data_IF_221075128955
#
_entry.id   IF_221075128955
#
_cell.length_a   1.000
_cell.length_b   1.000
_cell.length_c   1.000
_cell.angle_alpha   90.00
_cell.angle_beta   90.00
_cell.angle_gamma   90.00
#
_symmetry.space_group_name_H-M   'P 1'
#
loop_
_entity.id
_entity.type
_entity.pdbx_description
1 polymer ?
#
# COMPACT_ATOMS: atom_id res chain seq x y z
N UNK A 1 -13.31 6.17 6.54
CA UNK A 1 -12.44 5.71 5.36
C UNK A 1 -12.43 4.52 5.15
N UNK A 2 -11.55 3.22 5.70
CA UNK A 2 -11.84 2.13 5.93
C UNK A 2 -12.33 1.42 7.16
N UNK A 3 -13.15 0.53 6.83
CA UNK A 3 -13.94 -0.33 8.04
C UNK A 3 -13.48 -1.83 7.98
N UNK A 4 -13.25 -2.42 8.58
CA UNK A 4 -13.11 -3.62 8.77
C UNK A 4 -13.87 -4.38 9.77
N UNK A 5 -14.18 -5.23 10.32
CA UNK A 5 -15.73 -6.03 11.07
C UNK A 5 -15.73 -7.24 11.13
N UNK A 6 -15.45 -7.94 11.98
CA UNK A 6 -15.05 -9.23 12.49
C UNK A 6 -14.85 -10.41 11.21
N UNK A 7 -13.49 -9.62 10.24
CA UNK A 7 -12.92 -10.18 9.34
C UNK A 7 -12.08 -11.46 9.30
N UNK A 8 -12.81 -12.92 8.96
CA UNK A 8 -12.01 -14.21 9.27
C UNK A 8 -11.55 -14.74 7.81
N UNK A 9 -10.22 -15.30 7.53
CA UNK A 9 -10.18 -15.87 6.59
C UNK A 9 -9.46 -17.41 6.53
N UNK A 10 -9.72 -18.33 5.79
CA UNK A 10 -9.07 -19.48 5.97
C UNK A 10 -8.44 -20.13 5.00
N UNK A 11 -7.49 -20.47 4.75
CA UNK A 11 -6.85 -21.14 3.45
C UNK A 11 -7.56 -22.81 3.49
N UNK A 12 -8.09 -23.16 2.79
CA UNK A 12 -8.77 -24.84 2.77
C UNK A 12 -9.72 -24.52 4.40
N UNK A 13 -8.88 -25.47 5.14
CA UNK A 13 -9.52 -25.54 6.87
C UNK A 13 -8.51 -24.56 7.63
N UNK A 14 -7.24 -24.16 7.45
CA UNK A 14 -6.50 -23.39 8.39
C UNK A 14 -6.63 -21.89 8.68
N UNK A 15 -6.97 -21.88 9.85
CA UNK A 15 -7.67 -20.40 10.02
C UNK A 15 -6.57 -19.58 10.28
N UNK A 16 -6.22 -18.40 8.76
CA UNK A 16 -5.23 -17.53 9.54
C UNK A 16 -5.56 -16.29 9.93
N UNK A 17 -6.78 -15.66 9.71
CA UNK A 17 -7.52 -14.53 10.12
C UNK A 17 -8.51 -14.78 10.82
N UNK A 18 -8.70 -14.27 11.99
CA UNK A 18 -9.41 -14.63 13.52
C UNK A 18 -10.55 -13.57 14.05
N UNK A 19 -11.44 -12.87 13.32
CA UNK A 19 -12.61 -12.44 13.88
C UNK A 19 -11.91 -10.77 14.27
N UNK A 20 -10.75 -10.57 12.80
CA UNK A 20 -10.13 -9.14 13.18
C UNK A 20 -10.82 -7.64 12.46
N UNK A 21 -11.14 -6.63 13.76
CA UNK A 21 -12.12 -5.39 13.65
C UNK A 21 -11.00 -4.55 13.61
N UNK A 22 -11.23 -3.48 12.70
CA UNK A 22 -10.12 -2.54 13.11
C UNK A 22 -10.93 -0.99 11.75
N UNK A 23 -10.55 0.42 12.34
CA UNK A 23 -11.54 1.04 11.45
C UNK A 23 -9.78 1.72 11.20
N UNK A 24 -9.45 2.97 10.22
CA UNK A 24 -8.36 3.58 9.64
C UNK A 24 -9.25 4.93 8.97
N UNK A 25 -9.04 6.16 9.32
CA UNK A 25 -9.50 7.50 9.31
C UNK A 25 -8.66 7.67 7.85
N UNK A 26 -9.68 9.01 7.39
CA UNK A 26 -8.71 9.49 6.65
C UNK A 26 -7.29 10.23 6.98
N UNK A 27 -6.30 10.41 6.26
CA UNK A 27 -5.21 11.43 6.27
C UNK A 27 -4.22 10.74 7.80
N UNK A 28 -4.57 9.23 7.98
CA UNK A 28 -3.73 8.93 9.39
C UNK A 28 -2.26 7.91 8.44
N UNK A 29 -1.43 7.64 8.98
CA UNK A 29 -0.56 6.70 8.63
C UNK A 29 -0.72 5.73 9.75
N UNK A 30 -0.78 4.66 9.24
CA UNK A 30 -1.19 3.25 10.23
C UNK A 30 0.17 2.03 9.94
N UNK A 31 0.89 1.81 10.56
CA UNK A 31 1.67 0.47 10.87
C UNK A 31 0.62 -0.99 11.32
N UNK A 32 0.58 -1.84 10.40
CA UNK A 32 -0.13 -3.07 10.61
C UNK A 32 1.27 -4.06 10.63
N UNK A 33 1.56 -4.42 11.97
CA UNK A 33 2.87 -4.81 12.82
C UNK A 33 2.72 -6.53 12.88
N UNK A 34 3.79 -6.99 13.26
CA UNK A 34 3.75 -8.71 13.32
C UNK A 34 4.32 -9.33 13.18
N UNK A 35 4.91 -10.52 13.57
CA UNK A 35 6.12 -11.77 13.26
C UNK A 35 5.41 -12.31 11.74
N UNK A 36 6.29 -12.97 11.26
CA UNK A 36 6.26 -14.00 10.13
C UNK A 36 5.38 -14.69 10.18
N UNK A 37 4.39 -14.80 9.52
CA UNK A 37 3.08 -16.02 9.21
C UNK A 37 2.06 -15.33 10.54
N UNK A 38 2.05 -14.08 10.71
CA UNK A 38 0.67 -13.82 11.69
C UNK A 38 -0.31 -13.52 11.15
N UNK A 39 -0.41 -13.81 9.71
CA UNK A 39 -1.91 -13.05 8.83
C UNK A 39 -1.30 -11.39 7.90
N UNK A 40 -0.41 -11.10 7.99
CA UNK A 40 -0.33 -9.58 7.39
C UNK A 40 -0.62 -9.52 5.81
N UNK A 41 0.39 -10.13 5.57
CA UNK A 41 0.28 -11.11 3.71
C UNK A 41 -1.49 -11.01 3.58
N UNK A 42 -1.75 -11.62 4.35
CA UNK A 42 -3.72 -12.27 3.70
C UNK A 42 -4.29 -11.28 4.23
N UNK A 43 -4.02 -10.50 4.97
CA UNK A 43 -4.67 -9.12 5.32
C UNK A 43 -4.65 -8.07 4.25
N UNK A 44 -3.34 -8.01 4.14
CA UNK A 44 -3.05 -6.79 2.96
C UNK A 44 -3.83 -7.40 1.81
N UNK A 45 -3.93 -8.76 1.15
CA UNK A 45 -4.83 -9.41 -0.18
C UNK A 45 -6.28 -8.79 0.21
N UNK A 46 -6.78 -9.16 1.28
CA UNK A 46 -7.97 -9.08 1.10
C UNK A 46 -8.04 -7.52 1.32
N UNK A 47 -7.49 -6.48 1.79
CA UNK A 47 -7.31 -5.08 1.98
C UNK A 47 -7.27 -4.56 0.23
N UNK A 48 -6.69 -5.31 -0.07
CA UNK A 48 -6.01 -5.28 -1.73
C UNK A 48 -7.33 -6.04 -2.71
N UNK A 49 -8.09 -6.06 -2.21
CA UNK A 49 -9.27 -6.64 -3.36
C UNK A 49 -8.51 -8.05 -3.73
N UNK A 50 -7.30 -8.86 -3.44
CA UNK A 50 -7.14 -9.77 -4.00
C UNK A 50 -7.85 -10.96 -3.78
N UNK A 51 -8.15 -11.22 -2.44
CA UNK A 51 -8.38 -12.33 -1.81
C UNK A 51 -9.78 -12.01 -1.16
N UNK A 52 -11.23 -12.22 -1.25
CA UNK A 52 -12.51 -12.04 -0.82
C UNK A 52 -12.51 -12.73 0.86
N UNK A 53 -12.59 -12.06 1.57
CA UNK A 53 -13.08 -12.65 3.12
C UNK A 53 -14.09 -13.44 3.44
N UNK A 54 -14.13 -14.51 4.12
CA UNK A 54 -14.65 -15.71 4.16
C UNK A 54 -15.97 -15.35 5.30
N UNK A 55 -15.47 -14.41 6.46
CA UNK A 55 -16.48 -13.97 6.64
C UNK A 55 -16.22 -12.27 7.25
N UNK A 56 -17.31 -11.66 8.02
CA UNK A 56 -16.90 -10.63 8.05
C UNK A 56 -17.15 -9.11 6.99
N UNK A 57 -17.04 -7.59 6.96
CA UNK A 57 -17.19 -6.73 6.56
C UNK A 57 -15.75 -6.17 6.14
N UNK A 58 -15.83 -5.58 4.96
CA UNK A 58 -14.75 -4.66 4.87
C UNK A 58 -15.39 -3.58 3.94
N UNK A 59 -15.04 -2.28 3.93
CA UNK A 59 -16.06 -1.38 3.60
C UNK A 59 -14.84 0.07 3.46
N UNK A 60 -15.14 0.52 2.12
CA UNK A 60 -14.36 1.71 1.14
C UNK A 60 -15.13 2.76 1.29
N UNK A 61 -14.92 4.04 2.01
CA UNK A 61 -15.60 5.07 2.10
C UNK A 61 -17.31 4.54 1.87
N UNK A 62 -17.58 3.78 3.33
CA UNK A 62 -18.58 2.96 3.38
C UNK A 62 -19.43 2.53 2.67
N UNK A 63 -18.51 2.37 1.53
CA UNK A 63 -19.07 1.03 0.80
C UNK A 63 -18.71 -0.41 0.55
N UNK A 64 -19.21 -1.72 0.77
CA UNK A 64 -18.96 -2.77 0.66
C UNK A 64 -17.80 -2.76 -0.53
N UNK A 65 -17.02 -3.17 0.27
CA UNK A 65 -15.34 -4.17 -0.79
C UNK A 65 -15.93 -4.69 -1.68
N UNK A 66 -16.79 -5.80 -1.42
CA UNK A 66 -17.45 -6.89 -2.50
C UNK A 66 -19.25 -6.89 -2.50
N UNK A 67 -18.90 -6.83 -3.98
CA UNK A 67 -20.65 -6.57 -4.36
C UNK A 67 -20.86 -8.08 -5.23
N UNK A 68 -21.98 -8.80 -4.72
CA UNK A 68 -22.68 -9.76 -5.01
C UNK A 68 -21.27 -11.19 -5.48
N UNK A 69 -20.19 -10.64 -3.92
CA UNK A 69 -19.34 -11.78 -4.30
C UNK A 69 -17.82 -11.38 -5.33
N UNK A 70 -18.60 -10.40 -5.73
CA UNK A 70 -17.04 -10.12 -6.62
C UNK A 70 -16.64 -8.55 -5.89
N UNK A 71 -15.14 -8.11 -6.60
CA UNK A 71 -14.68 -6.79 -6.06
C UNK A 71 -15.76 -5.76 -6.87
N UNK A 72 -15.84 -4.64 -5.69
CA UNK A 72 -15.90 -3.75 -6.13
C UNK A 72 -15.38 -2.73 -6.82
N UNK A 73 -15.61 -1.92 -7.58
CA UNK A 73 -14.34 -1.11 -8.51
C UNK A 73 -14.24 0.17 -7.61
N UNK A 74 -14.84 0.49 -6.49
CA UNK A 74 -14.27 1.68 -5.30
C UNK A 74 -13.15 1.06 -4.96
N UNK A 75 -12.85 -0.05 -4.78
CA UNK A 75 -11.26 -0.47 -4.40
C UNK A 75 -10.14 0.11 -5.20
N UNK A 76 -10.70 0.11 -6.37
CA UNK A 76 -9.26 0.42 -7.50
C UNK A 76 -9.72 1.74 -7.96
N UNK A 77 -10.48 2.42 -7.31
CA UNK A 77 -10.43 3.66 -7.68
C UNK A 77 -9.77 4.55 -6.25
N UNK A 78 -10.12 4.21 -4.96
CA UNK A 78 -9.79 4.61 -4.10
C UNK A 78 -8.14 3.83 -3.23
N UNK A 79 -7.67 2.97 -3.88
CA UNK A 79 -6.52 2.30 -3.21
C UNK A 79 -5.51 1.76 -4.18
N UNK A 80 -4.02 2.75 -4.07
CA UNK A 80 -3.18 2.48 -4.58
C UNK A 80 -2.28 0.99 -3.69
N UNK A 81 -2.10 0.14 -4.33
CA UNK A 81 -1.02 -0.35 -3.65
C UNK A 81 0.22 -1.13 -3.88
N UNK A 82 1.36 -1.16 -3.29
CA UNK A 82 2.75 -1.47 -3.85
C UNK A 82 3.28 -2.77 -2.62
N UNK A 83 3.35 -4.09 -3.31
CA UNK A 83 4.10 -5.05 -3.24
C UNK A 83 5.78 -5.15 -2.89
N UNK A 84 5.89 -6.12 -1.99
CA UNK A 84 7.35 -5.89 -1.66
C UNK A 84 8.30 -6.42 -2.52
N UNK A 85 7.74 -7.39 -3.46
CA UNK A 85 9.02 -7.11 -4.96
C UNK A 85 8.51 -6.20 -6.06
N UNK A 86 7.79 -4.84 -5.85
CA UNK A 86 7.41 -3.42 -6.59
C UNK A 86 6.60 -4.35 -7.67
N UNK A 87 6.67 -5.43 -8.21
CA UNK A 87 5.89 -5.47 -9.26
C UNK A 87 5.78 -4.87 -10.57
N UNK A 88 6.85 -4.41 -10.84
CA UNK A 88 7.39 -3.28 -12.24
C UNK A 88 7.11 -4.69 -13.34
N UNK A 89 6.50 -3.41 -14.11
CA UNK A 89 6.56 -4.25 -15.63
C UNK A 89 8.14 -4.07 -16.09
N UNK A 90 8.70 -5.39 -16.14
CA UNK A 90 10.06 -4.94 -16.80
C UNK A 90 10.76 -5.08 -17.75
N UNK A 91 9.80 -4.87 -18.68
CA UNK A 91 9.55 -5.29 -20.16
C UNK A 91 8.65 -3.33 -20.69
N UNK A 92 9.48 -2.60 -19.80
CA UNK A 92 8.69 -1.42 -20.16
C UNK A 92 9.66 -0.44 -19.45
N UNK A 93 9.64 0.44 -19.72
CA UNK A 93 10.27 1.40 -19.82
C UNK A 93 9.73 2.70 -18.11
N UNK A 94 10.72 2.99 -17.61
CA UNK A 94 9.99 3.24 -16.08
C UNK A 94 8.83 4.45 -16.34
N UNK A 95 8.95 5.19 -17.73
CA UNK A 95 7.92 6.32 -17.57
C UNK A 95 6.30 5.40 -18.58
N UNK A 96 6.80 4.44 -19.35
CA UNK A 96 5.44 3.52 -19.61
C UNK A 96 5.10 2.54 -18.43
N UNK A 97 6.15 2.49 -17.67
CA UNK A 97 5.24 1.64 -16.35
C UNK A 97 4.05 2.18 -15.59
N UNK A 98 4.29 4.04 -15.64
CA UNK A 98 3.18 5.29 -14.84
C UNK A 98 2.18 5.29 -16.10
N UNK A 99 2.73 5.30 -17.86
CA UNK A 99 1.53 5.70 -18.60
C UNK A 99 0.40 4.51 -18.43
N UNK A 100 1.40 3.26 -18.74
CA UNK A 100 0.33 2.17 -18.98
C UNK A 100 -1.37 1.98 -18.28
N UNK A 101 -1.31 2.28 -17.22
CA UNK A 101 -2.43 2.09 -15.56
C UNK A 101 -3.11 3.55 -16.10
N UNK A 102 -2.36 4.38 -16.00
CA UNK A 102 -3.31 5.80 -16.46
C UNK A 102 -4.28 5.58 -17.63
N UNK A 103 -3.64 5.19 -18.67
CA UNK A 103 -4.13 5.22 -19.88
C UNK A 103 -5.68 4.01 -19.36
N UNK A 104 -4.96 3.18 -19.11
CA UNK A 104 -6.13 2.14 -18.97
C UNK A 104 -7.39 2.40 -18.22
N UNK A 105 -7.48 3.72 -16.85
CA UNK A 105 -8.16 3.85 -16.16
C UNK A 105 -9.03 5.04 -16.66
N UNK A 106 -7.98 5.91 -17.16
CA UNK A 106 -9.07 7.27 -17.62
C UNK A 106 -9.18 7.23 -19.25
N UNK A 107 -8.93 6.17 -20.19
CA UNK A 107 -9.17 6.35 -21.38
C UNK A 107 -8.95 7.65 -22.20
N UNK A 108 -7.46 7.88 -21.53
CA UNK A 108 -6.83 8.84 -22.52
C UNK A 108 -5.48 8.56 -23.38
N UNK A 109 -5.30 9.76 -24.31
CA UNK A 109 -4.21 9.61 -25.10
C UNK A 109 -2.94 9.46 -24.64
N UNK A 110 -1.44 8.64 -25.30
CA UNK A 110 -0.91 8.80 -24.68
C UNK A 110 -0.08 9.44 -24.54
N UNK A 111 0.10 10.98 -25.20
CA UNK A 111 0.17 12.31 -25.12
C UNK A 111 -0.06 12.64 -23.63
N UNK A 112 -1.45 12.58 -23.41
CA UNK A 112 -1.62 13.58 -22.00
C UNK A 112 -1.21 12.58 -20.65
N UNK A 113 -1.10 10.95 -21.38
CA UNK A 113 -0.90 10.06 -20.19
C UNK A 113 0.72 10.82 -19.91
N UNK A 114 1.72 11.17 -20.36
CA UNK A 114 2.84 10.94 -20.71
C UNK A 114 3.45 12.60 -19.84
N UNK A 115 2.38 13.46 -19.62
CA UNK A 115 2.44 14.97 -19.32
C UNK A 115 2.25 14.46 -18.04
N UNK A 116 1.24 13.48 -17.46
CA UNK A 116 1.32 13.09 -16.43
C UNK A 116 1.92 12.36 -15.26
N UNK A 117 2.63 11.73 -16.11
CA UNK A 117 3.79 10.65 -15.42
C UNK A 117 5.13 11.50 -15.62
N UNK A 118 5.48 12.02 -16.63
CA UNK A 118 6.65 13.29 -16.34
C UNK A 118 6.33 14.16 -15.27
N UNK A 119 5.43 14.54 -15.06
CA UNK A 119 5.47 15.72 -13.51
C UNK A 119 5.56 14.82 -12.10
N UNK A 120 4.62 13.28 -12.78
CA UNK A 120 4.98 12.66 -11.18
C UNK A 120 6.29 11.94 -11.11
N UNK A 121 7.25 11.94 -12.01
CA UNK A 121 8.86 11.65 -12.06
C UNK A 121 9.50 12.29 -11.63
N UNK A 122 8.92 13.68 -11.96
CA UNK A 122 9.92 14.94 -11.43
C UNK A 122 9.63 14.74 -9.91
N UNK A 123 8.46 14.89 -9.20
CA UNK A 123 8.01 15.12 -8.13
C UNK A 123 8.83 13.91 -6.98
N UNK A 124 9.17 12.76 -7.77
CA UNK A 124 9.79 11.55 -7.04
C UNK A 124 11.37 11.62 -7.36
N UNK A 125 11.70 12.67 -8.14
CA UNK A 125 13.45 12.36 -8.49
C UNK A 125 13.66 11.31 -9.68
N UNK A 126 13.25 11.38 -10.47
CA UNK A 126 13.02 9.84 -11.72
C UNK A 126 12.96 10.27 -12.78
N UNK A 127 13.21 11.75 -12.83
CA UNK A 127 12.95 12.24 -14.59
C UNK A 127 14.36 11.99 -15.40
N UNK A 128 15.55 11.42 -14.80
CA UNK A 128 16.30 11.59 -15.48
C UNK A 128 16.49 9.72 -15.92
N UNK A 129 15.82 8.65 -15.05
CA UNK A 129 14.97 6.90 -15.14
C UNK A 129 14.36 7.08 -16.35
N UNK A 130 13.52 8.00 -16.92
CA UNK A 130 12.31 8.01 -17.26
C UNK A 130 12.18 7.17 -18.65
N UNK A 131 13.40 6.61 -19.54
CA UNK A 131 13.32 5.96 -20.40
C UNK A 131 14.37 4.56 -20.29
N UNK A 132 14.74 4.48 -18.75
CA UNK A 132 15.12 3.59 -18.74
C UNK A 132 14.45 2.06 -17.80
N UNK A 133 14.87 0.91 -18.21
CA UNK A 133 13.73 -0.52 -17.95
C UNK A 133 14.15 -0.09 -16.36
N UNK A 134 13.44 -0.78 -15.83
CA UNK A 134 13.36 -1.35 -14.25
C UNK A 134 14.28 -2.03 -13.58
N UNK A 135 15.15 -2.48 -14.56
CA UNK A 135 16.09 -3.64 -14.32
C UNK A 135 17.35 -3.13 -14.29
N UNK A 136 17.75 -1.60 -14.50
CA UNK A 136 19.07 -0.88 -14.64
C UNK A 136 18.78 0.43 -13.61
N UNK A 137 17.54 -0.05 -12.74
CA UNK A 137 17.21 1.43 -11.78
C UNK A 137 17.24 0.75 -10.17
N UNK A 138 18.48 1.52 -9.41
CA UNK A 138 18.52 0.84 -8.02
C UNK A 138 17.33 0.46 -7.38
N UNK A 139 17.69 -0.35 -6.45
CA UNK A 139 16.35 -0.74 -5.67
C UNK A 139 15.15 0.30 -4.77
N UNK A 140 15.92 1.46 -4.60
CA UNK A 140 15.24 2.56 -3.81
C UNK A 140 14.77 3.71 -5.12
N UNK A 141 15.27 3.31 -6.19
CA UNK A 141 14.47 3.96 -7.27
C UNK A 141 13.60 3.44 -7.84
N UNK A 142 13.52 1.97 -7.75
CA UNK A 142 12.54 0.58 -8.51
C UNK A 142 11.32 0.61 -6.99
N UNK A 143 11.53 1.11 -5.81
CA UNK A 143 10.66 1.67 -4.82
C UNK A 143 9.36 2.71 -5.22
N UNK A 144 10.57 4.04 -5.54
CA UNK A 144 10.15 5.42 -5.76
C UNK A 144 8.84 4.99 -6.72
N UNK A 145 9.45 4.26 -8.05
CA UNK A 145 8.54 4.31 -9.23
C UNK A 145 7.33 3.24 -8.83
N UNK A 146 7.67 2.51 -7.89
CA UNK A 146 6.48 1.30 -7.85
C UNK A 146 5.55 2.51 -7.03
N UNK A 147 6.07 3.17 -6.29
CA UNK A 147 4.71 4.37 -5.59
C UNK A 147 4.66 5.28 -6.32
N UNK A 148 5.11 5.71 -7.31
CA UNK A 148 4.74 6.52 -8.17
C UNK A 148 3.54 6.00 -9.20
N UNK A 149 4.01 4.80 -10.08
CA UNK A 149 3.17 3.68 -10.35
C UNK A 149 1.85 3.89 -9.54
N UNK A 150 1.31 3.66 -8.28
CA UNK A 150 0.25 3.68 -7.67
C UNK A 150 -0.32 4.93 -7.43
N UNK A 151 0.62 5.91 -7.20
CA UNK A 151 0.10 7.10 -6.81
C UNK A 151 -0.61 8.59 -8.61
N UNK A 152 0.10 7.41 -9.61
CA UNK A 152 -0.59 8.22 -10.75
C UNK A 152 -1.97 7.88 -10.88
N UNK A 153 -2.76 6.80 -9.97
CA UNK A 153 -4.53 6.78 -10.40
C UNK A 153 -5.22 7.71 -9.48
N UNK A 154 -4.24 8.52 -8.42
CA UNK A 154 -5.15 9.43 -7.65
C UNK A 154 -5.58 8.85 -6.71
N UNK A 155 -5.33 7.79 -5.82
CA UNK A 155 -6.06 7.01 -4.94
C UNK A 155 -5.98 7.75 -3.76
N UNK A 156 -6.86 7.48 -2.47
CA UNK A 156 -6.78 8.43 -1.36
C UNK A 156 -6.23 7.47 -0.10
N UNK A 157 -5.69 6.38 -0.55
CA UNK A 157 -5.31 4.97 0.07
C UNK A 157 -3.72 4.55 -0.43
N UNK A 158 -2.73 4.41 -0.01
CA UNK A 158 -2.06 4.16 -0.35
C UNK A 158 -1.75 2.77 0.44
N UNK A 159 -1.68 1.43 0.28
CA UNK A 159 -1.20 0.53 0.74
C UNK A 159 0.27 -0.36 0.33
N UNK A 160 0.59 -0.31 1.22
CA UNK A 160 2.54 -1.07 1.02
C UNK A 160 2.88 -1.65 1.75
N UNK A 161 3.56 -3.15 1.06
CA UNK A 161 4.03 -4.27 2.06
C UNK A 161 5.68 -4.29 2.14
N UNK A 162 5.70 -4.07 3.10
CA UNK A 162 7.39 -4.45 3.40
C UNK A 162 8.13 -3.17 2.46
N UNK A 163 8.06 -1.95 2.47
CA UNK A 163 8.56 -0.88 2.36
C UNK A 163 10.11 -1.00 1.91
N UNK A 164 10.90 -1.62 2.99
CA UNK A 164 12.00 -1.52 3.42
C UNK A 164 12.90 -2.53 3.23
N UNK A 165 11.95 -3.55 2.84
CA UNK A 165 12.74 -5.12 2.81
C UNK A 165 14.28 -5.28 1.63
N UNK A 166 14.30 -4.62 0.88
CA UNK A 166 15.66 -4.71 -0.24
C UNK A 166 16.07 -3.48 0.08
N UNK A 167 16.31 -2.11 1.37
CA UNK A 167 16.71 -1.32 1.32
C UNK A 167 18.03 -0.49 2.36
N UNK A 168 19.01 0.31 1.91
CA UNK A 168 19.84 0.53 2.84
C UNK A 168 19.20 1.55 4.06
N UNK A 169 19.68 2.05 4.87
CA UNK A 169 19.36 2.80 5.77
C UNK A 169 18.94 4.53 5.50
N UNK A 170 19.84 4.66 4.33
CA UNK A 170 19.48 6.39 3.52
C UNK A 170 18.18 5.81 2.89
N UNK A 171 18.11 5.44 1.87
CA UNK A 171 16.79 4.87 1.37
C UNK A 171 15.20 4.74 2.09
N UNK A 172 15.71 3.91 3.22
CA UNK A 172 14.76 4.03 3.92
C UNK A 172 14.46 5.27 4.87
N UNK A 173 15.61 6.41 5.26
CA UNK A 173 14.96 6.97 5.57
C UNK A 173 14.14 8.28 4.52
N UNK A 174 14.43 8.05 3.52
CA UNK A 174 13.89 8.90 1.93
C UNK A 174 12.55 8.25 1.85
N UNK A 175 12.03 6.99 2.14
CA UNK A 175 10.82 6.22 1.49
C UNK A 175 9.80 6.81 3.01
N UNK A 176 10.42 7.23 4.41
CA UNK A 176 9.81 7.50 5.29
C UNK A 176 9.82 9.08 5.24
N UNK A 177 10.29 9.52 4.61
CA UNK A 177 10.63 11.11 4.39
C UNK A 177 8.95 11.46 3.21
N UNK A 178 9.35 10.64 2.06
CA UNK A 178 8.40 10.68 1.03
C UNK A 178 6.74 10.60 0.98
N UNK A 179 6.57 9.61 2.34
CA UNK A 179 5.52 9.15 3.13
C UNK A 179 4.52 10.13 3.58
N UNK A 180 5.68 10.37 4.87
CA UNK A 180 5.21 11.94 5.63
C UNK A 180 4.99 12.92 4.66
N UNK A 181 5.44 13.02 3.73
CA UNK A 181 4.72 14.39 2.46
C UNK A 181 3.68 14.00 2.00
N UNK A 182 3.73 12.77 1.44
CA UNK A 182 2.14 12.19 0.57
C UNK A 182 0.78 12.53 1.65
N UNK A 183 1.23 11.93 2.91
CA UNK A 183 -0.16 11.87 3.93
C UNK A 183 -0.27 13.19 4.50
N UNK A 184 0.71 14.34 4.57
CA UNK A 184 0.78 15.79 4.65
C UNK A 184 -0.39 16.56 3.93
N UNK A 185 0.08 16.01 2.23
CA UNK A 185 -1.04 16.29 1.10
C UNK A 185 -2.58 15.44 0.98
N UNK A 186 -2.77 14.87 1.97
CA UNK A 186 -4.17 14.19 2.43
C UNK A 186 -4.12 12.65 2.09
N UNK A 187 -3.00 11.61 1.66
CA UNK A 187 -3.11 10.70 1.71
C UNK A 187 -2.75 9.90 2.44
N UNK A 188 -3.78 8.70 2.91
CA UNK A 188 -3.89 8.02 4.20
C UNK A 188 -2.48 7.06 3.45
N UNK A 189 -1.95 6.36 4.62
CA UNK A 189 -0.81 5.36 4.56
C UNK A 189 -0.97 4.50 5.19
N UNK A 190 -1.35 2.64 4.55
CA UNK A 190 -1.25 1.82 5.42
C UNK A 190 -0.21 1.02 4.90
N UNK A 191 1.16 1.16 5.93
CA UNK A 191 2.31 0.01 5.89
C UNK A 191 2.18 -1.10 6.93
N UNK A 192 2.66 -2.33 5.97
CA UNK A 192 3.07 -3.57 6.52
C UNK A 192 4.06 -3.84 6.32
N UNK A 193 4.44 -4.17 8.00
CA UNK A 193 6.00 -4.22 8.04
C UNK A 193 6.43 -5.23 9.57
N UNK A 194 7.56 -5.56 9.58
CA UNK A 194 7.96 -6.31 10.52
C UNK A 194 9.62 -5.37 11.20
N UNK A 195 9.51 -4.53 10.18
CA UNK A 195 11.03 -3.16 10.74
C UNK A 195 9.81 -2.28 11.62
N UNK A 196 10.36 -2.54 13.00
CA UNK A 196 9.95 -1.61 14.28
C UNK A 196 10.22 -0.61 14.06
N UNK A 197 11.95 0.08 13.40
CA UNK A 197 12.78 0.82 13.51
C UNK A 197 11.95 2.38 12.63
N UNK A 198 11.73 1.60 11.16
CA UNK A 198 10.81 2.25 10.49
C UNK A 198 9.54 2.62 10.74
N UNK A 199 8.67 1.65 11.42
CA UNK A 199 7.89 1.98 11.77
C UNK A 199 7.49 3.31 13.01
N UNK A 200 8.48 2.80 13.75
CA UNK A 200 8.17 3.95 14.35
C UNK A 200 8.73 5.26 14.11
N UNK A 201 9.21 5.43 13.27
CA UNK A 201 9.94 6.70 12.42
C UNK A 201 8.48 7.79 11.89
N UNK A 202 7.37 6.61 11.31
CA UNK A 202 6.74 6.83 10.08
C UNK A 202 5.38 6.77 11.09
N UNK A 203 5.21 5.62 11.66
CA UNK A 203 3.34 5.21 12.05
C UNK A 203 2.95 6.27 12.83
N UNK A 204 1.47 6.74 12.55
CA UNK A 204 0.86 7.17 13.82
C UNK A 204 0.18 6.63 14.97
N UNK A 205 -0.42 5.54 14.17
CA UNK A 205 -0.96 4.50 14.83
C UNK A 205 -0.27 3.10 14.46
N UNK A 206 -0.58 2.08 15.23
CA UNK A 206 0.21 0.88 15.22
C UNK A 206 -1.33 -0.21 15.46
N UNK A 207 -1.36 -1.57 14.71
CA UNK A 207 -2.25 -2.37 14.80
C UNK A 207 -1.64 -3.81 14.82
N UNK A 208 -1.26 -4.53 15.96
CA UNK A 208 -0.59 -5.95 16.07
C UNK A 208 -1.28 -7.06 15.69
N UNK A 209 -0.38 -7.70 14.62
CA UNK A 209 -1.31 -9.25 14.45
C UNK A 209 -0.45 -9.99 15.24
N UNK A 210 -0.98 -11.07 15.73
CA UNK A 210 -0.32 -12.22 15.98
C UNK A 210 -1.22 -13.44 16.14
N UNK A 211 -1.06 -14.35 15.34
CA UNK A 211 -1.16 -15.82 14.94
C UNK A 211 -3.09 -15.75 14.32
N UNK A 212 -3.14 -14.51 13.54
CA UNK A 212 -4.34 -14.35 13.39
C UNK A 212 -5.37 -13.58 13.80
N UNK A 213 -4.95 -13.14 14.90
CA UNK A 213 -5.33 -11.79 15.93
C UNK A 213 -5.56 -10.71 16.14
N UNK A 214 -6.12 -9.59 16.05
CA UNK A 214 -5.89 -7.98 16.27
C UNK A 214 -5.55 -8.17 17.83
N UNK A 215 -3.99 -8.03 18.27
CA UNK A 215 -3.97 -7.63 19.81
C UNK A 215 -3.44 -6.45 19.97
N UNK A 216 -3.30 -5.27 19.34
CA UNK A 216 -3.04 -4.22 20.00
C UNK A 216 -3.48 -3.64 18.84
N UNK A 217 -4.11 -1.95 19.16
CA UNK A 217 -4.63 -1.42 18.33
C UNK A 217 -4.67 0.44 19.07
N UNK A 218 -3.21 0.84 18.71
CA UNK A 218 -3.09 1.77 19.80
C UNK A 218 -2.13 2.86 18.86
N UNK A 219 -2.27 4.54 19.71
CA UNK A 219 -1.14 5.57 19.47
C UNK A 219 0.23 4.88 19.19
N UNK A 220 1.25 4.93 18.03
CA UNK A 220 2.52 4.54 17.78
C UNK A 220 3.31 4.80 18.84
N UNK A 221 2.99 6.49 19.37
CA UNK A 221 3.80 6.74 20.78
C UNK A 221 3.74 5.85 21.90
N UNK A 222 2.67 5.10 22.15
CA UNK A 222 2.47 4.45 23.55
C UNK A 222 3.00 3.14 22.78
N UNK A 223 2.47 2.66 21.82
CA UNK A 223 2.71 1.22 21.41
C UNK A 223 5.14 1.10 21.88
N UNK A 224 5.49 1.75 21.36
CA UNK A 224 6.94 1.87 21.57
C UNK A 224 7.56 2.75 22.66
N UNK A 225 6.89 3.18 23.60
CA UNK A 225 7.12 3.27 24.72
C UNK A 225 7.29 2.00 25.68
N UNK A 226 6.54 1.06 25.56
CA UNK A 226 6.35 -0.27 26.39
C UNK A 226 7.60 -1.16 25.98
#
# INVERSE_FOLDING_TARGET
>A
MIEVKQLSYAYAKDLVLKDVSFNIQANEIVGILGLSGSGKTTLLKILSGLLKPKQGSYLVEGQSAYLKGKRNPVLSQELGVVFQEYQLFMHLSVIDNLILPYRLRFNVSKEEAKVKALELLEQFGLLQQKDQFPNECSGGQQQRIAIARALILNPRVLLIDEPTAALDSENTQNVSNLLKSLNKKGLTVIVITHDLPFAQSLCQRVIELNQGNLIKDMDAKDYFKA
#
